data_IF_057686718843
#
_entry.id   IF_057686718843
#
_cell.length_a   1.000
_cell.length_b   1.000
_cell.length_c   1.000
_cell.angle_alpha   90.00
_cell.angle_beta   90.00
_cell.angle_gamma   90.00
#
_symmetry.space_group_name_H-M   'P 1'
#
loop_
_entity.id
_entity.type
_entity.pdbx_description
1 polymer ?
#
# COMPACT_ATOMS: atom_id res chain seq x y z
N UNK A 1 -2.27 20.08 9.91
CA UNK A 1 -2.40 18.91 9.07
C UNK A 1 -2.96 18.99 7.60
N UNK A 2 -2.41 19.07 6.21
CA UNK A 2 -3.07 18.62 4.95
C UNK A 2 -3.84 17.92 5.06
N UNK A 3 -5.31 17.44 4.85
CA UNK A 3 -6.37 16.45 4.78
C UNK A 3 -6.89 16.45 3.21
N UNK A 4 -7.22 15.01 2.92
CA UNK A 4 -7.79 14.59 2.07
C UNK A 4 -9.36 14.14 2.19
N UNK A 5 -9.81 14.28 1.13
CA UNK A 5 -11.09 12.84 1.63
C UNK A 5 -10.23 11.59 1.37
N UNK A 6 -10.89 10.41 2.15
CA UNK A 6 -10.09 9.40 1.17
C UNK A 6 -10.70 8.95 -0.45
N UNK A 7 -11.61 9.22 -0.91
CA UNK A 7 -12.14 8.90 -2.01
C UNK A 7 -11.03 10.24 -2.92
N UNK A 8 -10.82 10.85 -2.72
CA UNK A 8 -9.75 12.42 -3.27
C UNK A 8 -8.59 11.51 -3.47
N UNK A 9 -7.96 10.19 -3.25
CA UNK A 9 -7.15 9.35 -3.20
C UNK A 9 -6.37 8.09 -4.10
N UNK A 10 -8.41 7.31 -4.59
CA UNK A 10 -8.65 6.80 -5.19
C UNK A 10 -8.88 6.66 -6.60
N UNK A 11 -9.15 5.70 -7.78
CA UNK A 11 -9.31 5.88 -8.75
C UNK A 11 -10.87 6.42 -8.81
N UNK A 12 -11.09 7.45 -9.89
CA UNK A 12 -11.95 8.42 -9.76
C UNK A 12 -13.29 7.79 -10.49
N UNK A 13 -13.33 6.87 -10.57
CA UNK A 13 -14.92 5.47 -10.98
C UNK A 13 -15.52 5.21 -9.82
N UNK A 14 -14.46 5.10 -8.56
CA UNK A 14 -15.60 4.77 -7.57
C UNK A 14 -15.93 6.11 -6.84
N UNK A 15 -16.05 6.76 -7.02
CA UNK A 15 -16.79 8.01 -6.68
C UNK A 15 -17.72 7.95 -6.14
N UNK A 16 -18.44 7.37 -7.38
CA UNK A 16 -20.24 6.97 -8.17
C UNK A 16 -20.77 6.29 -7.35
N UNK A 17 -20.06 5.43 -6.87
CA UNK A 17 -20.72 4.02 -6.05
C UNK A 17 -20.04 4.35 -4.89
N UNK A 18 -19.22 4.01 -4.49
CA UNK A 18 -18.37 3.86 -2.96
C UNK A 18 -19.41 4.66 -1.73
N UNK A 19 -19.69 3.78 -0.70
CA UNK A 19 -20.46 4.67 0.51
C UNK A 19 -20.07 5.80 0.91
N UNK A 20 -20.77 6.96 1.37
CA UNK A 20 -20.95 7.90 2.11
C UNK A 20 -19.57 7.95 3.23
N UNK A 21 -18.97 6.99 3.73
CA UNK A 21 -17.80 6.86 4.41
C UNK A 21 -16.76 7.26 4.08
N UNK A 22 -16.60 7.40 2.48
CA UNK A 22 -15.29 7.44 2.07
C UNK A 22 -15.31 9.60 1.40
N UNK A 23 -15.97 9.77 1.99
CA UNK A 23 -15.70 10.92 2.33
C UNK A 23 -15.84 11.67 3.19
N UNK A 24 -15.01 10.98 4.08
CA UNK A 24 -15.06 11.40 5.21
C UNK A 24 -13.32 12.02 5.30
N UNK A 25 -12.49 13.21 5.90
CA UNK A 25 -11.20 13.42 5.48
C UNK A 25 -10.39 12.65 6.67
N UNK A 26 -9.01 12.59 5.77
CA UNK A 26 -7.75 11.94 6.28
C UNK A 26 -7.04 12.87 6.01
N UNK A 27 -5.66 11.96 7.47
CA UNK A 27 -4.42 12.41 7.36
C UNK A 27 -3.81 12.40 6.01
N UNK A 28 -3.01 13.44 5.33
CA UNK A 28 -2.09 13.18 3.70
C UNK A 28 -0.70 12.77 5.16
N UNK A 29 -0.17 11.56 4.53
CA UNK A 29 0.81 10.89 4.53
C UNK A 29 1.92 11.74 4.20
N UNK A 30 2.55 12.67 4.57
CA UNK A 30 3.74 14.05 4.09
C UNK A 30 4.66 13.51 3.94
N UNK A 31 5.43 12.45 5.03
CA UNK A 31 6.77 12.05 5.01
C UNK A 31 7.15 10.96 3.60
N UNK A 32 5.93 10.20 3.35
CA UNK A 32 5.92 9.16 2.18
C UNK A 32 5.65 9.62 0.64
N UNK A 33 6.09 10.55 0.21
CA UNK A 33 6.02 10.96 -1.29
C UNK A 33 7.13 10.55 -1.94
N UNK A 34 6.68 10.04 -3.27
CA UNK A 34 7.43 9.79 -4.82
C UNK A 34 8.37 10.51 -4.34
N UNK A 35 7.92 11.89 -4.96
CA UNK A 35 8.88 12.78 -5.35
C UNK A 35 10.26 13.50 -4.30
N UNK A 36 9.84 13.73 -2.84
CA UNK A 36 10.58 13.36 -1.82
C UNK A 36 11.31 12.40 -0.82
N UNK A 37 11.38 10.86 -1.57
CA UNK A 37 11.02 9.50 -0.95
C UNK A 37 12.35 9.73 0.36
N UNK A 38 11.58 9.58 1.52
CA UNK A 38 12.15 9.38 2.72
C UNK A 38 13.09 7.92 2.73
N UNK A 39 12.93 6.76 1.59
CA UNK A 39 13.29 6.17 1.96
C UNK A 39 14.76 5.99 1.10
N UNK A 40 15.35 7.46 0.54
CA UNK A 40 16.87 7.47 -0.27
C UNK A 40 17.58 7.46 0.91
N UNK A 41 18.51 7.40 0.49
CA UNK A 41 19.57 7.59 1.55
C UNK A 41 20.26 9.09 1.20
N UNK A 42 20.34 9.70 2.81
CA UNK A 42 20.58 11.37 2.73
C UNK A 42 22.62 11.53 2.81
N UNK A 43 23.48 12.07 2.01
CA UNK A 43 24.36 12.77 2.57
C UNK A 43 24.69 12.54 3.55
N UNK A 44 23.90 13.37 4.22
CA UNK A 44 24.26 13.69 6.39
C UNK A 44 24.06 11.91 7.17
N UNK A 45 23.52 11.01 6.26
CA UNK A 45 22.95 10.07 6.94
C UNK A 45 24.30 9.06 7.69
N UNK A 46 23.94 9.02 8.96
CA UNK A 46 24.69 7.95 9.40
C UNK A 46 24.09 6.79 9.87
N UNK A 47 23.03 6.42 9.67
CA UNK A 47 22.08 5.44 9.54
C UNK A 47 22.77 4.48 7.77
N UNK A 48 23.37 3.41 8.33
CA UNK A 48 23.96 2.66 6.67
C UNK A 48 22.58 1.65 6.42
N UNK A 49 22.91 0.72 4.76
CA UNK A 49 22.17 -0.36 4.27
C UNK A 49 21.75 -1.36 5.43
N UNK A 50 20.90 -1.67 5.78
CA UNK A 50 20.07 -2.60 4.53
C UNK A 50 18.88 -1.37 5.05
N UNK A 51 18.46 0.18 5.19
CA UNK A 51 17.14 0.79 5.46
C UNK A 51 16.80 1.62 4.37
N UNK A 52 17.47 1.76 3.16
CA UNK A 52 17.44 2.91 2.18
C UNK A 52 16.88 2.18 0.97
N UNK A 53 15.90 2.23 0.25
CA UNK A 53 15.73 1.70 -1.03
C UNK A 53 16.84 2.03 -2.24
N UNK A 54 17.00 1.81 -2.75
CA UNK A 54 17.73 2.27 -4.28
C UNK A 54 17.05 3.12 -4.78
N UNK A 55 17.65 4.48 -5.46
CA UNK A 55 17.55 5.36 -6.25
C UNK A 55 16.37 4.80 -7.31
N UNK A 56 17.33 4.35 -8.14
CA UNK A 56 16.26 3.33 -9.42
C UNK A 56 15.01 2.75 -9.18
N UNK A 57 14.94 2.46 -8.01
CA UNK A 57 13.67 1.25 -7.92
C UNK A 57 12.85 1.81 -6.84
N UNK A 58 13.68 2.67 -5.44
CA UNK A 58 12.35 3.42 -4.63
C UNK A 58 11.64 2.21 -4.26
N UNK A 59 10.20 2.01 -3.81
CA UNK A 59 9.45 1.18 -3.34
C UNK A 59 8.90 0.36 -4.80
N UNK A 60 9.18 0.17 -5.72
CA UNK A 60 8.61 0.40 -7.37
C UNK A 60 9.37 -1.10 -7.45
N UNK A 61 9.35 -2.09 -6.69
CA UNK A 61 9.88 -3.09 -6.58
C UNK A 61 8.57 -4.23 -6.75
N UNK A 62 7.35 -3.68 -6.43
CA UNK A 62 6.02 -4.27 -6.03
C UNK A 62 5.59 -3.98 -7.76
N UNK A 63 5.15 -4.99 -8.46
CA UNK A 63 4.37 -5.08 -9.85
C UNK A 63 2.75 -5.13 -9.15
N UNK A 64 2.18 -4.63 -9.72
CA UNK A 64 1.02 -4.30 -9.25
C UNK A 64 0.26 -4.87 -10.14
N UNK A 65 -1.32 -5.60 -9.36
CA UNK A 65 -2.58 -6.22 -10.64
C UNK A 65 -3.23 -5.41 -10.35
N UNK A 66 -3.17 -4.81 -11.70
CA UNK A 66 -3.72 -3.95 -12.13
C UNK A 66 -5.68 -4.18 -13.05
N UNK A 67 -6.85 -4.18 -12.29
CA UNK A 67 -7.78 -5.32 -12.44
C UNK A 67 -8.68 -4.38 -13.98
N UNK A 68 -9.24 -5.41 -14.52
CA UNK A 68 -9.61 -5.13 -16.43
C UNK A 68 -10.05 -3.47 -16.03
N UNK A 69 -11.02 -2.85 -15.36
CA UNK A 69 -12.22 -1.79 -15.54
C UNK A 69 -10.70 -0.31 -15.24
N UNK A 70 -9.39 -0.41 -14.54
CA UNK A 70 -8.56 -0.04 -14.22
C UNK A 70 -7.80 0.34 -15.47
N UNK A 71 -7.39 -0.99 -15.80
CA UNK A 71 -6.24 -1.20 -17.48
C UNK A 71 -7.65 -0.14 -18.21
N UNK A 72 -8.91 -0.41 -18.56
CA UNK A 72 -10.02 0.29 -19.19
C UNK A 72 -9.89 1.78 -18.92
N UNK A 73 -9.71 1.96 -18.23
CA UNK A 73 -9.81 3.58 -17.38
C UNK A 73 -8.41 4.63 -17.67
N UNK A 74 -7.52 3.49 -17.74
CA UNK A 74 -6.45 4.61 -18.24
C UNK A 74 -5.97 4.50 -19.58
N UNK A 75 -6.70 3.22 -20.50
CA UNK A 75 -6.72 3.19 -22.44
C UNK A 75 -8.18 3.91 -22.64
N UNK A 76 -9.09 4.69 -21.82
CA UNK A 76 -10.13 5.53 -21.92
C UNK A 76 -9.35 6.64 -21.86
N UNK A 77 -8.47 6.77 -20.95
CA UNK A 77 -7.62 8.22 -20.17
C UNK A 77 -7.57 9.35 -21.60
N UNK A 78 -7.83 10.73 -21.98
CA UNK A 78 -7.58 11.34 -22.75
C UNK A 78 -6.14 12.71 -22.54
N UNK A 79 -5.97 12.45 -21.13
CA UNK A 79 -4.78 13.12 -20.87
C UNK A 79 -3.53 12.54 -21.29
N UNK A 80 -2.60 13.39 -21.62
CA UNK A 80 -1.70 13.72 -22.19
C UNK A 80 -0.52 13.03 -21.07
N UNK A 81 -0.53 13.17 -19.82
CA UNK A 81 0.10 12.91 -18.46
C UNK A 81 -0.02 11.17 -18.54
N UNK A 82 -1.08 10.69 -19.13
CA UNK A 82 -0.76 9.35 -19.16
C UNK A 82 -0.21 8.16 -20.27
N UNK A 83 0.07 8.79 -21.27
CA UNK A 83 0.70 8.47 -22.69
C UNK A 83 1.67 7.57 -22.77
N UNK A 84 2.59 7.89 -21.28
CA UNK A 84 3.86 7.04 -21.32
C UNK A 84 3.05 5.79 -20.51
N UNK A 85 2.28 5.56 -19.64
CA UNK A 85 1.40 4.23 -19.16
C UNK A 85 0.99 3.54 -19.81
N UNK A 86 -0.25 4.61 -20.90
CA UNK A 86 -1.05 3.86 -21.93
C UNK A 86 -0.30 2.75 -22.91
N UNK A 87 1.02 3.50 -23.46
CA UNK A 87 2.03 2.61 -24.10
C UNK A 87 2.59 1.25 -23.64
N UNK A 88 3.06 1.90 -22.18
CA UNK A 88 3.32 0.64 -21.46
C UNK A 88 2.35 -0.32 -21.36
N UNK A 89 1.35 -0.16 -21.31
CA UNK A 89 0.05 -1.02 -20.59
C UNK A 89 -0.18 -1.87 -21.99
N UNK A 90 -0.13 -1.00 -22.94
CA UNK A 90 -0.39 -2.04 -24.52
C UNK A 90 0.66 -2.80 -24.88
N UNK A 91 2.06 -2.20 -24.49
CA UNK A 91 2.99 -3.83 -24.81
C UNK A 91 2.89 -4.09 -24.21
N UNK A 92 2.23 -4.47 -22.85
CA UNK A 92 2.36 -5.39 -22.00
C UNK A 92 0.79 -6.66 -22.59
N UNK A 93 0.04 -5.84 -23.24
CA UNK A 93 -1.31 -6.14 -23.71
C UNK A 93 -0.75 -7.41 -24.67
N UNK A 94 -0.18 -6.61 -25.79
CA UNK A 94 0.75 -7.34 -27.24
C UNK A 94 1.30 -8.21 -26.35
N UNK A 95 2.15 -8.40 -25.42
CA UNK A 95 3.08 -9.11 -25.05
C UNK A 95 2.08 -10.53 -25.12
N UNK A 96 0.91 -10.68 -24.45
CA UNK A 96 -0.03 -11.53 -24.00
C UNK A 96 0.44 -12.31 -22.69
N UNK A 97 1.42 -11.48 -22.02
CA UNK A 97 2.19 -12.24 -20.68
C UNK A 97 1.07 -12.03 -19.93
N UNK A 98 0.99 -12.88 -18.84
CA UNK A 98 -0.19 -12.24 -17.39
C UNK A 98 -0.99 -11.68 -17.50
N UNK A 99 -1.48 -11.32 -18.26
CA UNK A 99 -2.51 -11.00 -18.89
C UNK A 99 -4.06 -11.25 -19.22
N UNK A 100 -5.53 -11.54 -18.42
CA UNK A 100 -6.57 -11.97 -18.42
C UNK A 100 -7.70 -10.97 -18.59
N UNK A 101 -8.76 -11.48 -19.00
CA UNK A 101 -10.18 -11.27 -18.88
C UNK A 101 -10.28 -10.42 -17.25
N UNK A 102 -10.04 -10.59 -16.40
CA UNK A 102 -9.64 -10.40 -15.04
C UNK A 102 -8.92 -8.79 -14.78
N UNK A 103 -7.90 -8.75 -15.67
CA UNK A 103 -6.47 -7.72 -15.49
C UNK A 103 -5.43 -7.98 -16.32
N UNK A 104 -4.66 -7.09 -16.00
CA UNK A 104 -3.14 -7.47 -16.33
C UNK A 104 -2.66 -7.73 -14.54
N UNK A 105 -1.45 -8.75 -15.09
CA UNK A 105 -1.12 -9.19 -13.50
C UNK A 105 0.21 -8.92 -13.48
N UNK A 106 1.02 -9.16 -12.37
CA UNK A 106 2.51 -9.87 -12.02
C UNK A 106 2.74 -10.95 -12.63
N UNK A 107 3.94 -11.33 -13.31
CA UNK A 107 4.17 -12.65 -13.36
C UNK A 107 4.55 -13.55 -12.47
N UNK A 108 4.15 -14.50 -12.68
CA UNK A 108 3.78 -15.50 -11.45
C UNK A 108 5.56 -15.44 -10.83
N UNK A 109 6.71 -15.90 -11.76
CA UNK A 109 7.58 -15.41 -11.31
C UNK A 109 8.29 -14.79 -10.64
N UNK A 110 7.84 -13.20 -10.85
CA UNK A 110 8.22 -12.49 -9.68
C UNK A 110 7.27 -12.57 -8.43
N UNK A 111 6.39 -13.53 -8.21
CA UNK A 111 5.63 -13.67 -7.26
C UNK A 111 6.53 -14.64 -6.24
N UNK A 112 7.19 -15.85 -6.98
CA UNK A 112 8.00 -16.40 -6.34
C UNK A 112 9.07 -15.82 -5.87
N UNK A 113 9.78 -14.80 -6.68
CA UNK A 113 10.45 -14.42 -6.17
C UNK A 113 10.48 -12.95 -5.09
N UNK A 114 9.73 -12.12 -4.59
CA UNK A 114 9.10 -11.52 -4.14
C UNK A 114 8.88 -12.47 -2.64
N UNK A 115 8.40 -13.59 -2.44
CA UNK A 115 7.55 -14.47 -1.88
C UNK A 115 8.81 -15.07 -1.02
N UNK A 116 9.67 -15.57 -1.79
CA UNK A 116 10.88 -16.21 -1.33
C UNK A 116 12.42 -15.32 -1.13
N UNK A 117 12.10 -13.54 -1.64
CA UNK A 117 13.21 -12.98 -0.92
C UNK A 117 13.71 -12.25 0.59
N UNK A 118 14.07 -12.05 0.85
CA UNK A 118 14.02 -11.26 2.34
C UNK A 118 13.94 -9.94 1.92
N UNK A 119 12.85 -9.35 2.75
CA UNK A 119 12.62 -8.25 3.01
C UNK A 119 13.73 -6.85 2.49
N UNK A 120 15.34 -7.21 2.70
CA UNK A 120 16.54 -6.79 2.17
C UNK A 120 16.30 -6.21 0.77
N UNK A 121 15.33 -7.19 -0.25
CA UNK A 121 15.21 -6.83 -1.30
C UNK A 121 14.67 -5.92 -1.71
N UNK A 122 13.62 -5.94 -1.17
CA UNK A 122 12.55 -4.72 -1.30
C UNK A 122 12.96 -3.25 -1.48
N UNK A 123 12.70 -2.57 -2.56
CA UNK A 123 13.02 -1.42 -3.09
C UNK A 123 14.20 -1.20 -3.38
N UNK A 124 15.22 -2.41 -3.63
CA UNK A 124 16.16 -2.19 -4.10
C UNK A 124 16.82 -2.97 -5.08
N UNK A 125 16.31 -4.57 -5.70
CA UNK A 125 16.70 -5.13 -7.04
C UNK A 125 15.92 -4.79 -7.89
N UNK A 126 17.11 -3.81 -9.02
CA UNK A 126 16.55 -3.44 -9.88
C UNK A 126 16.16 -4.37 -10.57
N UNK A 127 16.68 -5.58 -11.08
CA UNK A 127 15.79 -6.97 -11.80
C UNK A 127 14.13 -6.96 -11.18
N UNK A 128 13.85 -6.50 -10.33
CA UNK A 128 12.25 -6.34 -10.15
C UNK A 128 12.00 -5.40 -10.15
N UNK A 129 12.36 -4.18 -10.90
CA UNK A 129 11.86 -2.63 -10.85
C UNK A 129 10.51 -3.35 -11.84
N UNK A 130 9.20 -2.37 -11.22
CA UNK A 130 8.24 -2.47 -12.18
C UNK A 130 8.36 -1.69 -13.29
N UNK A 131 7.52 -1.96 -14.39
CA UNK A 131 7.39 -1.86 -15.53
C UNK A 131 7.19 -0.73 -15.60
N UNK A 132 6.19 0.23 -14.45
CA UNK A 132 5.32 1.36 -15.39
C UNK A 132 6.08 2.14 -14.27
N UNK A 133 7.44 1.60 -13.72
CA UNK A 133 8.29 2.78 -12.92
C UNK A 133 9.12 3.57 -14.23
N UNK A 134 9.07 5.06 -14.41
CA UNK A 134 9.68 5.85 -14.98
C UNK A 134 11.48 6.34 -14.44
N UNK A 135 11.64 6.62 -15.17
CA UNK A 135 13.51 7.24 -15.21
C UNK A 135 13.64 8.46 -13.88
N UNK A 136 12.47 9.16 -14.11
CA UNK A 136 12.45 10.53 -13.15
C UNK A 136 11.72 10.29 -12.16
N UNK A 137 11.66 8.36 -11.77
CA UNK A 137 11.23 7.82 -10.47
C UNK A 137 9.74 8.30 -10.11
N UNK A 138 8.65 8.46 -11.17
CA UNK A 138 7.28 8.27 -11.00
C UNK A 138 6.31 6.91 -11.50
N UNK A 139 5.46 6.92 -11.22
CA UNK A 139 4.49 5.93 -11.57
C UNK A 139 4.19 6.00 -12.68
N UNK A 140 3.92 5.80 -13.75
CA UNK A 140 3.39 6.07 -15.42
C UNK A 140 1.93 5.81 -15.58
N UNK A 141 1.26 4.82 -14.61
CA UNK A 141 0.16 4.62 -14.50
C UNK A 141 -1.05 4.85 -13.28
N UNK A 142 -0.25 5.67 -12.38
CA UNK A 142 -1.14 6.61 -11.61
C UNK A 142 -2.17 7.51 -12.05
N UNK A 143 -3.34 7.71 -11.88
CA UNK A 143 -3.63 7.13 -11.13
C UNK A 143 -4.44 5.57 -10.74
N UNK A 144 -4.28 4.87 -11.93
CA UNK A 144 -4.83 3.57 -12.01
C UNK A 144 -4.07 2.61 -12.19
N UNK A 145 -3.67 2.60 -10.71
CA UNK A 145 -2.91 1.60 -10.17
C UNK A 145 -4.18 0.62 -9.03
N UNK A 146 -3.48 -0.44 -8.37
CA UNK A 146 -3.65 -1.55 -8.19
C UNK A 146 -4.41 -1.41 -6.08
N UNK A 147 -4.70 -1.90 -5.61
CA UNK A 147 -5.39 -1.84 -4.14
C UNK A 147 -3.45 -1.68 -3.69
N UNK A 148 -2.47 -2.18 -3.64
CA UNK A 148 -1.36 -2.36 -2.98
C UNK A 148 -0.52 -1.17 -3.13
N UNK A 149 -0.32 -0.61 -4.12
CA UNK A 149 0.19 0.49 -5.14
C UNK A 149 -0.83 1.89 -4.07
N UNK A 150 -1.99 2.19 -4.51
CA UNK A 150 -2.74 3.27 -3.87
C UNK A 150 -2.72 3.29 -2.73
N UNK A 151 -2.44 2.60 -1.68
CA UNK A 151 -2.58 2.46 -0.14
C UNK A 151 -0.84 2.34 0.18
N UNK A 152 0.23 1.81 -0.26
CA UNK A 152 1.45 1.95 -0.01
C UNK A 152 2.10 3.28 0.80
N UNK A 153 2.21 3.11 2.12
CA UNK A 153 3.27 4.25 2.23
C UNK A 153 4.28 3.35 3.51
N UNK A 154 5.74 3.90 2.86
CA UNK A 154 6.62 3.40 4.16
C UNK A 154 6.98 4.49 5.16
N UNK A 155 6.04 5.49 5.00
CA UNK A 155 6.20 6.27 6.73
C UNK A 155 4.57 6.63 6.89
N UNK A 156 4.39 6.54 7.92
CA UNK A 156 3.12 6.77 8.74
C UNK A 156 2.75 8.43 9.54
N UNK A 157 2.67 9.54 9.39
CA UNK A 157 2.43 10.52 10.83
C UNK A 157 1.70 10.33 11.88
N UNK A 158 0.99 9.36 11.58
CA UNK A 158 -0.35 9.07 12.48
C UNK A 158 0.56 7.30 13.20
N UNK A 159 2.27 7.06 12.68
CA UNK A 159 2.14 5.89 13.75
C UNK A 159 1.37 4.21 13.12
N UNK A 160 1.47 3.46 13.85
CA UNK A 160 0.43 2.37 14.01
C UNK A 160 -0.67 2.33 13.44
N UNK A 161 -1.18 3.51 13.69
CA UNK A 161 -2.59 3.82 13.26
C UNK A 161 -2.52 4.18 12.10
N UNK A 162 -2.00 4.89 11.56
CA UNK A 162 -1.81 5.21 10.06
C UNK A 162 -1.55 4.19 9.36
N UNK A 163 -0.53 3.27 9.79
CA UNK A 163 -0.23 1.89 8.81
C UNK A 163 -1.65 0.84 9.53
N UNK A 164 -2.22 0.68 10.25
CA UNK A 164 -3.43 0.25 10.07
C UNK A 164 -4.47 0.57 9.58
N UNK A 165 -5.02 2.15 8.94
CA UNK A 165 -5.85 2.41 8.46
C UNK A 165 -5.57 1.78 7.09
N UNK A 166 -3.86 2.11 6.41
CA UNK A 166 -4.35 2.50 5.11
C UNK A 166 -4.20 0.56 4.81
N UNK A 167 -3.70 -0.35 5.64
CA UNK A 167 -3.38 -1.92 5.91
C UNK A 167 -5.06 -2.64 5.66
N UNK A 168 -5.78 -1.69 6.04
CA UNK A 168 -7.21 -2.38 6.07
C UNK A 168 -7.91 -1.84 5.04
N UNK A 169 -7.85 -0.38 4.29
CA UNK A 169 -8.47 0.49 3.27
C UNK A 169 -7.73 -0.48 1.88
N UNK A 170 -6.38 -1.28 1.94
CA UNK A 170 -5.54 -2.18 1.29
C UNK A 170 -6.68 -3.07 0.84
N UNK A 171 -7.04 -3.57 2.15
CA UNK A 171 -7.88 -5.12 2.13
C UNK A 171 -9.38 -4.80 1.26
N UNK A 172 -9.90 -3.92 2.24
CA UNK A 172 -11.64 -3.37 1.13
C UNK A 172 -11.11 -3.55 0.00
N UNK A 173 -10.16 -2.79 -0.64
CA UNK A 173 -10.20 -2.21 -2.05
C UNK A 173 -9.80 -3.18 -2.90
N UNK A 174 -8.93 -4.62 -1.87
CA UNK A 174 -8.29 -5.65 -2.76
C UNK A 174 -9.36 -6.43 -3.18
N UNK A 175 -10.62 -6.81 -2.09
CA UNK A 175 -12.01 -7.56 -2.30
C UNK A 175 -12.71 -6.30 -2.99
N UNK A 176 -12.67 -5.68 -3.29
CA UNK A 176 -13.48 -4.67 -4.03
C UNK A 176 -13.13 -4.84 -5.84
N UNK A 177 -12.05 -4.56 -5.48
CA UNK A 177 -10.97 -4.90 -7.14
C UNK A 177 -11.24 -6.56 -7.51
N UNK A 178 -11.48 -7.11 -6.71
CA UNK A 178 -12.32 -9.02 -7.33
C UNK A 178 -14.05 -8.68 -7.22
N UNK A 179 -14.36 -8.00 -6.37
CA UNK A 179 -16.25 -8.37 -6.77
C UNK A 179 -16.24 -7.33 -8.34
N UNK A 180 -15.38 -6.31 -8.77
CA UNK A 180 -15.57 -5.30 -9.90
C UNK A 180 -15.25 -6.16 -10.91
N UNK A 181 -14.27 -6.46 -11.03
CA UNK A 181 -13.59 -7.55 -12.10
C UNK A 181 -14.60 -8.50 -12.59
N UNK A 182 -15.04 -9.33 -11.40
CA UNK A 182 -15.83 -10.18 -11.62
C UNK A 182 -17.62 -10.01 -12.25
N UNK A 183 -17.85 -8.53 -11.86
CA UNK A 183 -19.20 -8.26 -12.19
C UNK A 183 -19.03 -7.75 -13.85
N UNK A 184 -17.71 -7.48 -14.37
CA UNK A 184 -17.40 -6.62 -15.61
C UNK A 184 -18.03 -8.44 -16.35
N UNK A 185 -17.11 -9.21 -15.59
CA UNK A 185 -17.27 -10.42 -16.85
C UNK A 185 -18.95 -11.37 -16.78
N UNK A 186 -19.84 -11.04 -15.68
CA UNK A 186 -20.88 -11.36 -15.31
C UNK A 186 -21.43 -10.44 -17.18
N UNK A 187 -21.51 -9.52 -16.45
CA UNK A 187 -22.38 -7.88 -17.27
C UNK A 187 -21.80 -8.49 -18.76
N UNK A 188 -20.56 -8.75 -19.22
CA UNK A 188 -20.46 -8.97 -20.73
C UNK A 188 -20.69 -10.93 -21.05
N UNK A 189 -21.19 -11.20 -20.11
CA UNK A 189 -21.67 -12.66 -20.54
C UNK A 189 -20.76 -13.34 -21.08
N UNK A 190 -19.86 -13.32 -19.93
CA UNK A 190 -18.47 -13.91 -20.30
C UNK A 190 -18.37 -15.58 -19.78
N UNK A 191 -18.38 -16.28 -20.93
CA UNK A 191 -18.78 -17.74 -21.31
C UNK A 191 -17.36 -18.72 -20.41
N UNK A 192 -16.26 -18.12 -20.23
CA UNK A 192 -15.11 -18.88 -20.10
C UNK A 192 -14.86 -19.49 -18.37
N UNK A 193 -14.63 -20.37 -18.05
CA UNK A 193 -14.34 -20.76 -16.62
C UNK A 193 -13.66 -19.41 -15.90
N UNK A 194 -14.59 -19.42 -14.81
CA UNK A 194 -13.92 -18.41 -13.78
C UNK A 194 -12.28 -19.02 -13.19
N UNK A 195 -12.29 -20.40 -12.99
CA UNK A 195 -11.06 -21.29 -12.16
C UNK A 195 -10.04 -21.13 -12.86
N UNK A 196 -10.21 -20.92 -14.57
CA UNK A 196 -9.10 -20.30 -15.16
C UNK A 196 -8.70 -19.11 -15.76
N UNK A 197 -8.92 -18.36 -14.71
CA UNK A 197 -8.91 -16.45 -15.56
C UNK A 197 -7.61 -16.25 -13.84
N UNK A 198 -7.22 -17.09 -13.09
CA UNK A 198 -6.76 -16.81 -11.49
C UNK A 198 -5.65 -17.47 -12.13
N UNK A 199 -4.94 -16.43 -11.40
CA UNK A 199 -3.32 -16.94 -11.16
C UNK A 199 -2.86 -17.99 -11.01
N UNK A 200 -2.78 -19.24 -10.47
CA UNK A 200 -2.28 -20.21 -9.64
C UNK A 200 -1.00 -19.89 -9.28
N UNK A 201 -0.38 -19.36 -8.46
CA UNK A 201 0.92 -18.74 -7.62
C UNK A 201 1.47 -20.18 -6.82
N UNK A 202 0.73 -21.35 -7.05
CA UNK A 202 1.30 -22.57 -6.06
C UNK A 202 1.47 -23.42 -7.30
N UNK A 203 1.06 -23.41 -8.52
CA UNK A 203 1.61 -24.25 -9.51
C UNK A 203 3.09 -24.09 -9.25
N UNK A 204 3.48 -25.49 -10.32
CA UNK A 204 5.05 -25.02 -11.44
C UNK A 204 5.11 -23.61 -11.54
N UNK A 205 6.18 -23.39 -11.96
CA UNK A 205 6.49 -21.87 -13.51
C UNK A 205 6.68 -23.18 -14.58
N UNK A 206 5.69 -22.69 -15.88
CA UNK A 206 5.82 -23.30 -17.11
C UNK A 206 7.23 -22.73 -17.70
N UNK A 207 8.14 -23.07 -19.01
CA UNK A 207 8.73 -22.81 -19.64
C UNK A 207 8.42 -21.07 -19.99
N UNK A 208 7.00 -20.84 -20.50
CA UNK A 208 6.64 -19.48 -21.04
C UNK A 208 6.47 -18.48 -19.58
N UNK A 209 6.21 -19.27 -18.69
CA UNK A 209 6.64 -17.98 -17.56
C UNK A 209 7.96 -18.08 -17.15
N UNK A 210 8.54 -18.78 -17.27
CA UNK A 210 10.12 -18.28 -16.68
C UNK A 210 10.74 -17.41 -17.94
N UNK A 211 10.51 -17.53 -19.12
CA UNK A 211 10.73 -17.07 -20.23
C UNK A 211 9.90 -15.63 -20.47
N UNK A 212 9.31 -14.96 -20.34
CA UNK A 212 8.13 -14.35 -20.03
C UNK A 212 7.49 -14.29 -21.51
N UNK A 213 7.20 -15.43 -22.06
CA UNK A 213 6.42 -15.70 -23.41
C UNK A 213 4.96 -15.75 -22.95
N UNK A 214 4.31 -15.75 -24.48
CA UNK A 214 2.83 -15.90 -24.40
C UNK A 214 2.58 -17.24 -24.05
N UNK A 215 1.16 -17.47 -23.38
CA UNK A 215 1.14 -18.57 -23.24
C UNK A 215 0.60 -19.63 -24.54
N UNK A 216 -0.02 -21.16 -24.19
CA UNK A 216 0.21 -21.54 -25.92
C UNK A 216 -1.21 -21.14 -26.24
N UNK A 217 -1.41 -20.94 -27.80
CA UNK A 217 -2.38 -20.31 -28.17
C UNK A 217 -3.61 -21.04 -27.62
N UNK A 218 -3.97 -22.39 -27.97
CA UNK A 218 -4.75 -22.85 -27.34
C UNK A 218 -6.05 -22.77 -25.53
N UNK A 219 -4.60 -22.17 -25.20
CA UNK A 219 -4.68 -22.00 -23.76
C UNK A 219 -5.24 -20.57 -23.98
N UNK A 220 -4.44 -19.22 -24.04
CA UNK A 220 -5.07 -18.45 -24.62
C UNK A 220 -6.18 -18.17 -24.92
N UNK A 221 -6.86 -18.66 -26.49
CA UNK A 221 -8.25 -18.45 -26.74
C UNK A 221 -9.22 -19.16 -25.51
N UNK A 222 -8.74 -19.91 -24.90
CA UNK A 222 -9.28 -20.64 -24.16
C UNK A 222 -9.87 -19.39 -23.43
N UNK A 223 -8.83 -18.89 -22.31
CA UNK A 223 -9.01 -18.02 -21.38
C UNK A 223 -9.82 -16.53 -21.71
N UNK A 224 -9.66 -16.28 -22.94
CA UNK A 224 -10.47 -15.05 -23.80
C UNK A 224 -11.22 -15.02 -24.62
N UNK A 225 -11.82 -16.75 -24.80
CA UNK A 225 -13.04 -17.03 -25.65
C UNK A 225 -13.39 -15.85 -26.77
N UNK A 226 -14.15 -15.23 -27.18
CA UNK A 226 -15.04 -14.50 -28.12
C UNK A 226 -13.98 -13.42 -28.55
N UNK A 227 -12.96 -12.71 -27.04
CA UNK A 227 -12.50 -11.39 -27.13
C UNK A 227 -10.95 -11.60 -26.89
N UNK A 228 -10.83 -12.88 -27.69
CA UNK A 228 -9.18 -13.28 -28.18
C UNK A 228 -8.75 -12.29 -29.27
N UNK A 229 -7.62 -11.41 -29.31
CA UNK A 229 -6.97 -10.81 -30.71
C UNK A 229 -7.87 -8.93 -29.93
N UNK A 230 -8.61 -8.86 -28.76
CA UNK A 230 -9.96 -7.66 -28.62
C UNK A 230 -9.28 -7.37 -27.15
N UNK A 231 -8.31 -7.56 -26.72
CA UNK A 231 -7.98 -7.30 -25.28
C UNK A 231 -8.17 -5.79 -25.20
N UNK A 232 -7.51 -4.66 -25.67
CA UNK A 232 -7.68 -3.45 -25.08
C UNK A 232 -9.01 -2.81 -25.52
N UNK A 233 -10.01 -3.58 -26.30
CA UNK A 233 -11.77 -2.87 -26.53
C UNK A 233 -12.26 -3.78 -25.01
N UNK A 234 -12.10 -4.99 -24.88
CA UNK A 234 -12.28 -5.86 -23.78
C UNK A 234 -12.33 -4.46 -22.57
N UNK A 235 -10.72 -4.46 -22.21
CA UNK A 235 -10.82 -3.65 -21.19
C UNK A 235 -11.48 -2.11 -21.04
N UNK A 236 -11.54 -1.45 -22.58
CA UNK A 236 -12.38 -0.29 -22.30
C UNK A 236 -13.77 -0.33 -22.00
N UNK A 237 -14.34 -1.75 -22.84
CA UNK A 237 -15.77 -1.82 -22.03
C UNK A 237 -16.14 -2.21 -20.64
N UNK A 238 -14.93 -2.80 -20.07
CA UNK A 238 -14.95 -3.07 -18.62
C UNK A 238 -15.19 -2.01 -17.46
N UNK A 239 -14.39 -0.86 -18.09
CA UNK A 239 -14.24 0.28 -17.24
C UNK A 239 -15.82 1.23 -17.59
N UNK A 240 -16.41 1.56 -19.16
CA UNK A 240 -17.37 1.95 -19.61
C UNK A 240 -18.30 1.10 -18.01
N UNK A 241 -18.73 0.16 -18.12
CA UNK A 241 -19.82 -0.76 -17.35
C UNK A 241 -19.26 0.01 -16.01
N UNK A 242 -18.46 -0.03 -15.03
CA UNK A 242 -18.12 0.50 -13.93
C UNK A 242 -18.41 1.62 -13.54
N UNK A 243 -18.24 2.74 -14.48
CA UNK A 243 -18.61 3.85 -14.71
C UNK A 243 -19.63 4.52 -14.63
N UNK A 244 -20.59 3.37 -15.18
CA UNK A 244 -22.15 3.79 -14.96
C UNK A 244 -22.65 3.25 -13.61
N UNK A 245 -22.06 2.27 -13.06
CA UNK A 245 -22.24 1.62 -11.98
C UNK A 245 -23.10 2.46 -10.19
N UNK A 246 -23.90 2.45 -10.29
CA UNK A 246 -24.66 3.12 -9.27
C UNK A 246 -24.38 2.78 -7.76
N UNK A 247 -24.47 3.57 -6.36
CA UNK A 247 -24.49 3.13 -5.42
C UNK A 247 -25.65 1.91 -4.95
N UNK A 248 -26.80 1.92 -5.48
CA UNK A 248 -27.70 0.63 -5.65
C UNK A 248 -27.69 -0.52 -5.78
N UNK A 249 -26.74 -0.37 -7.08
CA UNK A 249 -26.45 -1.78 -7.83
C UNK A 249 -25.23 -1.72 -7.03
N UNK A 250 -24.40 -1.17 -6.72
CA UNK A 250 -22.89 -1.61 -5.83
C UNK A 250 -23.41 -2.13 -4.65
N UNK A 251 -24.23 -1.65 -3.73
CA UNK A 251 -24.95 -2.14 -3.19
C UNK A 251 -25.98 -3.65 -3.08
N UNK A 252 -26.03 -4.55 -4.17
CA UNK A 252 -26.34 -5.53 -4.54
C UNK A 252 -25.09 -6.98 -5.43
N UNK A 253 -24.34 -6.10 -5.02
CA UNK A 253 -23.19 -6.81 -5.50
C UNK A 253 -22.00 -6.91 -4.99
N UNK A 254 -21.83 -5.92 -3.64
CA UNK A 254 -20.46 -5.92 -2.82
C UNK A 254 -20.48 -7.11 -1.35
N UNK A 255 -21.81 -8.05 -1.40
CA UNK A 255 -21.77 -9.10 -0.65
C UNK A 255 -21.45 -8.82 0.76
N UNK A 256 -21.21 -9.69 1.33
CA UNK A 256 -21.26 -9.73 3.18
C UNK A 256 -19.59 -9.26 3.38
N UNK A 257 -18.66 -10.12 2.92
CA UNK A 257 -17.02 -9.57 3.08
C UNK A 257 -17.19 -8.54 3.11
N UNK A 258 -17.38 -7.71 1.98
CA UNK A 258 -17.19 -6.29 1.84
C UNK A 258 -17.89 -5.60 2.93
N UNK A 259 -19.26 -5.52 3.29
CA UNK A 259 -19.39 -4.96 4.08
C UNK A 259 -18.92 -4.89 5.61
N UNK A 260 -18.17 -6.26 5.53
CA UNK A 260 -17.71 -6.27 7.26
C UNK A 260 -16.33 -5.65 7.12
N UNK A 261 -15.56 -6.34 5.94
CA UNK A 261 -14.35 -4.73 5.62
C UNK A 261 -14.95 -3.57 5.85
N UNK A 262 -15.77 -3.01 5.25
CA UNK A 262 -15.67 -1.79 5.54
C UNK A 262 -16.47 -1.05 7.40
N UNK A 263 -16.73 -1.89 8.21
CA UNK A 263 -16.88 -1.96 9.50
C UNK A 263 -15.26 -2.06 10.14
N UNK A 264 -14.52 -3.00 9.64
CA UNK A 264 -13.65 -2.58 10.11
C UNK A 264 -12.31 -1.08 9.74
N UNK A 265 -12.43 -0.92 8.64
CA UNK A 265 -11.94 0.12 7.93
C UNK A 265 -12.43 1.39 8.68
N UNK A 266 -14.19 1.39 9.10
CA UNK A 266 -14.57 2.34 9.52
C UNK A 266 -13.68 2.45 11.81
N UNK A 267 -13.96 0.94 12.07
CA UNK A 267 -12.95 1.03 13.08
C UNK A 267 -12.04 1.58 13.10
N UNK A 268 -10.81 1.30 12.22
CA UNK A 268 -9.53 1.51 11.86
C UNK A 268 -9.32 3.41 11.99
N UNK A 269 -10.13 3.91 11.10
CA UNK A 269 -10.52 5.21 10.80
C UNK A 269 -10.82 5.90 11.93
N UNK A 270 -12.24 5.48 13.13
CA UNK A 270 -11.69 6.05 14.17
C UNK A 270 -10.76 6.11 15.16
N UNK A 271 -10.05 4.53 15.32
CA UNK A 271 -8.91 5.27 15.84
C UNK A 271 -7.69 5.77 15.67
N UNK A 272 -7.40 6.13 14.18
CA UNK A 272 -6.79 7.00 13.42
C UNK A 272 -7.25 8.93 14.14
N UNK A 273 -8.61 8.83 14.16
CA UNK A 273 -8.84 10.34 14.64
C UNK A 273 -8.60 10.34 16.12
N UNK A 274 -9.01 9.38 16.87
CA UNK A 274 -9.15 9.51 17.94
C UNK A 274 -8.19 8.90 19.26
N UNK A 275 -7.26 8.94 18.89
CA UNK A 275 -5.97 8.38 19.40
C UNK A 275 -5.91 8.68 20.60
N UNK A 276 -6.54 8.98 21.91
CA UNK A 276 -6.21 9.71 23.39
C UNK A 276 -5.02 8.90 24.00
N UNK A 277 -3.91 10.04 24.69
CA UNK A 277 -3.03 9.86 25.19
C UNK A 277 -3.43 9.05 26.65
N UNK A 278 -3.31 7.95 26.65
CA UNK A 278 -3.24 7.19 28.21
C UNK A 278 -2.57 7.80 29.21
N UNK A 279 -2.90 7.84 30.14
CA UNK A 279 -2.67 8.52 31.56
C UNK A 279 -1.30 8.25 32.03
N UNK A 280 -0.94 7.02 31.25
CA UNK A 280 0.59 5.62 32.14
C UNK A 280 1.03 5.22 30.55
N UNK A 281 2.18 5.39 30.57
CA UNK A 281 2.83 5.22 29.56
C UNK A 281 3.66 3.68 30.15
N UNK A 282 4.58 3.19 29.20
CA UNK A 282 5.33 2.08 29.65
C UNK A 282 5.91 1.67 28.34
N UNK A 283 7.63 2.23 28.41
CA UNK A 283 8.69 0.95 27.33
C UNK A 283 8.20 0.12 27.02
N UNK A 284 7.97 0.31 25.66
CA UNK A 284 7.40 -1.21 25.05
C UNK A 284 8.49 -2.32 24.70
N UNK A 285 8.83 -3.20 25.63
CA UNK A 285 9.77 -4.43 25.76
C UNK A 285 10.15 -4.73 24.18
N UNK A 286 9.45 -4.76 23.34
CA UNK A 286 9.69 -5.27 22.24
C UNK A 286 10.46 -4.10 20.32
N UNK A 287 10.56 -3.63 21.93
CA UNK A 287 11.31 -2.23 20.50
C UNK A 287 12.58 -3.08 19.67
N UNK A 288 12.53 -2.61 18.39
CA UNK A 288 14.22 -2.80 18.21
C UNK A 288 15.00 -1.65 18.15
N UNK A 289 15.89 -1.84 18.70
CA UNK A 289 17.03 -0.27 19.07
C UNK A 289 18.30 -1.02 18.46
N UNK A 290 18.65 0.17 17.55
CA UNK A 290 19.83 0.72 17.11
C UNK A 290 20.85 1.84 17.66
N UNK A 291 21.86 1.63 17.80
CA UNK A 291 22.91 2.67 17.94
C UNK A 291 23.54 3.57 17.10
N UNK A 292 23.26 4.50 16.68
CA UNK A 292 23.79 5.15 15.16
C UNK A 292 25.07 5.57 15.76
N UNK A 293 24.59 6.14 16.58
CA UNK A 293 26.22 6.89 17.14
C UNK A 293 26.34 7.11 19.11
N UNK A 294 27.29 7.49 19.88
CA UNK A 294 27.46 7.77 21.22
C UNK A 294 26.13 8.88 21.69
N UNK A 295 25.98 9.65 20.82
CA UNK A 295 24.77 10.51 20.37
C UNK A 295 23.43 10.14 20.39
N UNK A 296 23.06 9.48 19.81
CA UNK A 296 21.71 8.85 19.08
C UNK A 296 21.36 7.25 19.04
N UNK A 297 20.16 7.25 18.92
CA UNK A 297 19.77 5.75 18.63
C UNK A 297 18.63 6.04 17.76
N UNK A 298 18.22 5.01 16.96
CA UNK A 298 17.23 4.91 16.01
C UNK A 298 16.31 3.45 16.99
N UNK A 299 14.99 3.74 16.85
CA UNK A 299 14.18 3.05 17.75
C UNK A 299 12.60 2.43 16.98
N UNK A 300 12.68 1.45 16.61
CA UNK A 300 11.43 0.98 15.65
C UNK A 300 10.31 0.28 16.43
N UNK A 301 9.36 0.71 17.18
CA UNK A 301 8.11 -0.28 17.44
C UNK A 301 6.96 -1.15 16.71
N UNK A 302 6.75 -0.42 15.44
CA UNK A 302 5.59 -1.05 14.86
C UNK A 302 6.08 -1.43 12.94
N UNK A 303 7.17 -0.64 12.72
CA UNK A 303 7.67 -0.78 11.49
C UNK A 303 9.18 -0.71 10.99
N UNK A 304 9.58 -1.77 10.99
CA UNK A 304 11.28 -1.64 9.86
C UNK A 304 11.04 -0.51 9.69
N UNK A 305 10.70 -0.35 8.76
CA UNK A 305 10.93 1.01 7.37
C UNK A 305 10.23 2.70 8.10
N UNK A 306 9.93 2.79 9.19
CA UNK A 306 9.56 3.76 9.98
C UNK A 306 10.02 4.02 11.47
N UNK A 307 11.63 3.85 11.02
CA UNK A 307 11.90 4.31 12.84
C UNK A 307 12.29 5.61 13.05
N UNK A 308 11.81 5.89 13.96
CA UNK A 308 12.24 7.20 15.29
C UNK A 308 13.69 7.32 15.36
N UNK A 309 14.37 8.14 14.73
CA UNK A 309 15.92 9.16 15.21
C UNK A 309 15.74 9.72 16.71
N UNK A 310 16.16 9.34 17.71
CA UNK A 310 16.15 9.84 19.54
C UNK A 310 17.94 9.99 19.57
N UNK A 311 17.64 11.56 20.30
CA UNK A 311 18.92 11.77 21.05
C UNK A 311 18.97 10.57 22.09
N UNK A 312 20.48 10.57 22.96
CA UNK A 312 20.73 9.37 23.61
C UNK A 312 20.12 9.86 25.00
N UNK A 313 20.08 11.09 25.73
CA UNK A 313 19.26 11.79 26.46
C UNK A 313 17.79 11.44 26.62
N UNK A 314 16.79 11.27 25.93
CA UNK A 314 15.54 11.16 25.25
C UNK A 314 15.65 9.72 25.36
N UNK A 315 16.48 8.82 24.84
CA UNK A 315 16.87 7.25 24.86
C UNK A 315 16.65 7.00 26.69
N UNK A 316 17.48 7.69 27.30
CA UNK A 316 17.87 7.67 28.87
C UNK A 316 16.78 7.52 29.36
N UNK A 317 16.10 8.44 28.88
CA UNK A 317 14.58 8.97 30.00
C UNK A 317 13.24 7.97 29.33
N UNK A 318 13.87 6.86 28.27
CA UNK A 318 12.76 5.73 28.49
C UNK A 318 12.24 5.29 29.30
N UNK A 319 13.65 4.51 30.08
CA UNK A 319 13.37 3.80 31.25
C UNK A 319 12.39 4.18 32.48
N UNK A 320 12.47 5.85 32.64
CA UNK A 320 11.37 6.05 33.65
C UNK A 320 9.78 5.58 32.97
N UNK A 321 9.46 5.54 32.15
CA UNK A 321 8.17 4.84 31.73
C UNK A 321 7.84 3.42 32.02
N UNK A 322 8.03 3.35 33.03
CA UNK A 322 7.53 1.49 33.73
C UNK A 322 6.24 1.81 33.82
N UNK A 323 5.29 2.25 33.31
CA UNK A 323 4.22 2.06 33.94
C UNK A 323 3.51 2.61 35.39
N UNK A 324 4.31 2.83 36.26
CA UNK A 324 4.06 2.99 37.86
C UNK A 324 3.93 4.78 37.89
N UNK A 325 4.07 5.53 37.22
CA UNK A 325 3.81 6.98 37.20
C UNK A 325 3.05 7.44 36.43
N UNK A 326 2.02 8.63 36.63
CA UNK A 326 1.60 9.02 35.41
C UNK A 326 2.25 10.20 34.18
N UNK A 327 2.49 9.83 33.68
CA UNK A 327 3.30 10.88 32.31
C UNK A 327 3.40 12.24 32.73
N UNK A 328 2.74 12.74 33.30
CA UNK A 328 3.61 14.31 33.66
C UNK A 328 4.52 14.44 35.02
N UNK A 329 4.27 13.15 35.74
CA UNK A 329 5.48 12.93 36.99
C UNK A 329 6.81 12.67 36.24
N UNK A 330 6.35 11.62 34.93
CA UNK A 330 7.46 10.91 34.12
C UNK A 330 8.42 12.29 33.27
N UNK A 331 7.55 12.98 32.76
CA UNK A 331 7.93 14.38 32.52
C UNK A 331 8.68 15.13 33.19
N UNK A 332 8.25 15.40 34.59
CA UNK A 332 8.86 16.13 35.20
C UNK A 332 10.49 15.69 35.68
N UNK A 333 10.24 14.44 36.27
CA UNK A 333 12.11 13.49 36.31
C UNK A 333 12.70 13.62 34.98
N UNK A 334 12.10 13.35 33.93
CA UNK A 334 13.11 14.19 32.28
C UNK A 334 13.67 14.69 32.62
N UNK A 335 13.23 15.88 32.83
CA UNK A 335 13.62 17.41 32.94
C UNK A 335 14.62 17.42 33.84
N UNK A 336 14.24 16.55 35.30
CA UNK A 336 15.05 17.27 36.53
C UNK A 336 16.28 16.59 36.37
N UNK A 337 16.35 15.38 35.97
CA UNK A 337 17.49 14.48 35.22
C UNK A 337 18.53 14.58 34.40
N UNK A 338 17.52 14.42 33.29
CA UNK A 338 18.42 14.90 31.87
C UNK A 338 18.25 16.26 30.97
N UNK A 339 17.69 16.93 31.73
CA UNK A 339 17.06 18.34 31.04
C UNK A 339 16.71 17.76 29.96
N UNK A 340 16.04 17.13 29.57
CA UNK A 340 14.78 16.49 28.55
C UNK A 340 13.36 17.59 28.62
N UNK A 341 13.12 18.11 28.22
CA UNK A 341 11.80 19.29 27.53
C UNK A 341 10.47 17.68 26.85
N UNK A 342 9.80 17.13 27.20
CA UNK A 342 8.33 15.97 26.87
C UNK A 342 7.34 17.04 26.81
N UNK A 343 6.95 17.34 25.59
CA UNK A 343 5.83 18.09 25.08
C UNK A 343 4.76 17.66 24.67
N UNK A 344 3.70 17.45 24.98
CA UNK A 344 2.41 16.20 24.59
C UNK A 344 2.33 15.64 23.61
N UNK A 345 2.84 16.65 22.05
CA UNK A 345 3.41 16.07 20.89
C UNK A 345 4.68 15.19 21.09
N UNK A 346 5.87 15.57 21.61
CA UNK A 346 6.75 14.18 21.17
C UNK A 346 6.30 12.80 22.68
N UNK A 347 5.49 12.94 23.08
CA UNK A 347 5.03 11.71 24.06
C UNK A 347 3.62 11.24 22.86
N UNK A 348 2.85 11.59 22.52
CA UNK A 348 1.81 11.07 21.30
C UNK A 348 2.64 10.60 20.25
N UNK A 349 3.84 11.12 19.72
CA UNK A 349 4.69 10.60 18.77
C UNK A 349 5.33 9.24 19.27
N UNK A 350 5.72 9.31 20.23
CA UNK A 350 6.48 7.92 21.03
C UNK A 350 5.61 7.17 21.26
N UNK A 351 4.14 7.70 21.64
CA UNK A 351 3.03 6.39 21.78
C UNK A 351 2.86 5.61 19.94
N UNK A 352 2.31 6.79 19.68
CA UNK A 352 1.93 6.28 17.35
C UNK A 352 3.17 5.53 17.41
N UNK A 353 3.84 5.82 17.70
CA UNK A 353 5.43 5.23 16.95
C UNK A 353 5.78 3.31 17.78
N UNK A 354 4.57 3.25 19.00
CA UNK A 354 4.97 2.20 19.91
C UNK A 354 6.29 2.41 20.18
N UNK A 355 7.00 3.70 20.75
CA UNK A 355 8.32 3.49 21.47
C UNK A 355 7.32 3.10 22.89
N UNK A 356 6.86 3.98 23.19
CA UNK A 356 5.71 4.05 24.88
C UNK A 356 4.06 3.55 24.07
N UNK A 357 4.31 2.39 25.11
CA UNK A 357 2.44 1.88 24.90
C UNK A 357 1.49 1.78 26.56
N UNK A 358 0.40 1.57 26.07
CA UNK A 358 -0.74 2.04 27.31
C UNK A 358 -0.08 0.74 28.38
N UNK A 359 -0.14 0.93 29.66
CA UNK A 359 -0.16 -0.10 30.47
C UNK A 359 -1.26 -1.46 30.61
N UNK A 360 -0.94 -2.44 30.49
CA UNK A 360 -1.83 -3.09 29.97
C UNK A 360 -1.87 -3.57 28.45
N UNK A 361 -1.55 -3.19 27.31
CA UNK A 361 -1.36 -3.45 26.01
C UNK A 361 0.16 -4.43 26.25
N UNK A 362 -0.32 -5.65 25.25
CA UNK A 362 0.85 -6.46 24.88
C UNK A 362 0.38 -6.73 23.33
N UNK A 363 1.20 -6.37 22.59
CA UNK A 363 1.48 -6.63 21.08
C UNK A 363 0.22 -7.85 20.72
#
# INVERSE_FOLDING_TARGET
MKTARIIDILPQCYSLFLPPFFKNPIPIESAATCRNCAMLEKPDSHVHAPKFFSAKTKCCTHHPDIPNYLVGALMNSDDPEHETGRQRMLNRIAGKTSISPLGVFRPKKFTLLSRNSNLEYFGRSEFLRCPFHDDEGFCTVMPYWDAVCSTWFCKHDAGEEGWRFWRTLRTYLENLQKILSRYVLLKMDFKPSISGLSIDVSAPLTLQELDDLPPPEPIYRKSWGAWAGNETEFYKQAYTLIRQLSQDEFARIEGIEQKLLLRELEQAYGLLTTTPLPERLKKNPELNIEKISESSYLLSGYSPFDPLKISKRLYDCLDFFDGSLTNQQVIRLCHDQHEVGLPEEILKKLHRFRILIAVGETK
#
